data_IF_351684192913
#
_entry.id   IF_351684192913
#
_cell.length_a   1.000
_cell.length_b   1.000
_cell.length_c   1.000
_cell.angle_alpha   90.00
_cell.angle_beta   90.00
_cell.angle_gamma   90.00
#
_symmetry.space_group_name_H-M   'P 1'
#
loop_
_entity.id
_entity.type
_entity.pdbx_description
1 polymer ?
#
# COMPACT_ATOMS: atom_id res chain seq x y z
N UNK A 1 16.46 24.84 -33.05
CA UNK A 1 16.48 26.42 -33.98
C UNK A 1 15.90 27.05 -32.90
N UNK A 2 16.66 28.37 -32.92
CA UNK A 2 16.71 29.68 -31.95
C UNK A 2 16.85 29.47 -30.46
N UNK A 3 18.08 30.73 -30.24
CA UNK A 3 18.80 31.38 -30.72
C UNK A 3 19.33 31.82 -29.38
N UNK A 4 20.60 31.53 -29.07
CA UNK A 4 21.99 31.98 -27.72
C UNK A 4 21.78 33.27 -27.62
N UNK A 5 21.41 33.91 -26.76
CA UNK A 5 22.24 35.89 -26.83
C UNK A 5 22.65 35.90 -25.68
N UNK A 6 24.22 36.15 -25.79
CA UNK A 6 25.27 36.71 -24.86
C UNK A 6 24.78 38.10 -24.93
N UNK A 7 24.99 38.50 -23.23
CA UNK A 7 25.91 40.15 -23.05
C UNK A 7 26.33 40.00 -22.05
N UNK A 8 27.90 39.97 -21.49
CA UNK A 8 28.52 41.13 -21.69
C UNK A 8 28.94 41.42 -20.18
N UNK A 9 30.31 41.54 -19.51
CA UNK A 9 30.77 41.79 -18.67
C UNK A 9 31.49 43.17 -18.74
N UNK A 10 30.76 43.88 -17.48
CA UNK A 10 32.03 45.19 -17.11
C UNK A 10 32.44 44.82 -15.89
N UNK A 11 33.67 45.29 -16.35
CA UNK A 11 34.95 45.46 -15.52
C UNK A 11 34.97 47.10 -14.68
N UNK A 12 35.00 47.22 -14.02
CA UNK A 12 35.18 48.37 -13.07
C UNK A 12 36.54 48.97 -11.72
N UNK A 13 37.68 49.19 -12.09
CA UNK A 13 38.98 48.81 -11.74
C UNK A 13 38.49 49.88 -9.83
N UNK A 14 39.14 48.99 -9.70
CA UNK A 14 40.32 49.04 -8.10
C UNK A 14 40.36 50.60 -7.79
N UNK A 15 39.97 51.21 -6.61
CA UNK A 15 41.06 52.36 -6.05
C UNK A 15 41.18 51.82 -4.49
N UNK A 16 42.29 51.88 -4.06
CA UNK A 16 42.94 51.81 -3.13
C UNK A 16 43.29 53.31 -2.28
N UNK A 17 42.70 53.23 -0.80
CA UNK A 17 42.61 54.40 -0.34
C UNK A 17 42.86 53.87 1.11
N UNK A 18 44.04 54.08 1.82
CA UNK A 18 44.58 53.81 3.64
C UNK A 18 43.81 55.16 4.09
N UNK A 19 43.16 54.64 4.87
CA UNK A 19 42.73 55.60 6.23
C UNK A 19 42.79 55.09 7.71
N UNK A 20 43.99 55.08 8.88
CA UNK A 20 44.35 55.21 10.11
C UNK A 20 43.21 55.06 10.88
N UNK A 21 42.84 54.01 12.21
CA UNK A 21 42.87 54.45 13.05
C UNK A 21 41.36 54.89 13.86
N UNK A 22 40.27 54.28 14.42
CA UNK A 22 39.55 54.47 15.23
C UNK A 22 38.67 53.30 15.74
N UNK A 23 39.66 52.64 17.00
CA UNK A 23 38.33 51.30 17.45
C UNK A 23 37.15 51.96 18.69
N UNK A 24 36.49 52.05 17.92
CA UNK A 24 35.67 52.40 19.01
C UNK A 24 34.57 50.86 18.81
N UNK A 25 34.60 50.44 20.30
CA UNK A 25 33.95 49.27 20.19
C UNK A 25 32.76 49.72 20.40
N UNK A 26 31.57 49.85 19.94
CA UNK A 26 29.96 49.65 20.08
C UNK A 26 29.56 47.98 20.59
N UNK A 27 29.06 48.41 21.27
CA UNK A 27 28.13 47.53 21.84
C UNK A 27 27.20 47.48 20.80
N UNK A 28 27.21 46.58 20.07
CA UNK A 28 25.70 46.35 19.58
C UNK A 28 24.75 45.41 20.29
N UNK A 29 23.89 45.65 21.18
CA UNK A 29 23.06 45.63 21.50
C UNK A 29 21.67 45.14 20.44
N UNK A 30 22.22 43.96 20.03
CA UNK A 30 21.11 43.40 19.36
C UNK A 30 19.45 43.56 20.21
N UNK A 31 18.98 44.47 19.50
CA UNK A 31 17.55 44.33 19.79
C UNK A 31 16.64 43.72 18.76
N UNK A 32 16.52 42.41 19.67
CA UNK A 32 15.42 41.37 19.32
C UNK A 32 14.09 41.96 19.51
N UNK A 33 14.03 42.02 17.97
CA UNK A 33 13.03 42.43 16.90
C UNK A 33 11.66 41.66 17.82
N UNK A 34 11.45 42.09 18.88
CA UNK A 34 9.70 41.45 18.83
C UNK A 34 9.00 41.43 17.87
N UNK A 35 8.69 40.45 17.45
CA UNK A 35 7.69 40.91 16.27
C UNK A 35 6.57 41.40 17.10
N UNK A 36 6.26 42.28 16.12
CA UNK A 36 4.95 42.85 16.66
C UNK A 36 3.79 42.45 16.34
N UNK A 37 2.54 41.85 17.14
CA UNK A 37 1.66 41.27 16.85
C UNK A 37 0.51 41.74 16.39
N UNK A 38 0.23 41.72 14.91
CA UNK A 38 -0.42 42.55 14.47
C UNK A 38 -2.30 43.07 14.76
N UNK A 39 -2.78 43.39 14.86
CA UNK A 39 -4.27 43.62 15.45
C UNK A 39 -5.36 42.00 14.60
N UNK A 40 -5.78 41.59 15.62
CA UNK A 40 -6.49 40.51 15.40
C UNK A 40 -5.75 39.12 15.17
N UNK A 41 -4.72 39.39 16.02
CA UNK A 41 -3.96 37.75 15.99
C UNK A 41 -3.45 38.40 17.81
N UNK A 42 -2.92 36.87 17.89
CA UNK A 42 -2.11 37.01 19.32
C UNK A 42 -0.88 35.93 19.29
N UNK A 43 0.08 35.90 20.21
CA UNK A 43 1.05 35.17 20.08
C UNK A 43 1.13 33.96 19.92
N UNK A 44 1.46 33.07 19.64
CA UNK A 44 1.62 31.58 19.63
C UNK A 44 2.03 31.04 20.93
N UNK A 45 0.80 29.91 21.50
CA UNK A 45 1.57 28.96 22.46
C UNK A 45 2.68 28.20 22.80
N UNK A 46 3.21 28.49 21.50
CA UNK A 46 4.10 27.31 21.66
C UNK A 46 5.23 27.77 20.21
N UNK A 47 6.33 28.14 20.22
CA UNK A 47 7.18 28.42 19.35
C UNK A 47 7.06 30.13 19.44
N UNK A 48 8.14 30.63 18.21
CA UNK A 48 7.88 32.41 18.30
C UNK A 48 7.04 32.52 16.77
N UNK A 49 6.25 33.93 17.16
CA UNK A 49 5.57 34.85 16.23
C UNK A 49 4.10 34.64 17.20
N UNK A 50 3.56 34.77 16.45
CA UNK A 50 1.67 34.89 16.36
C UNK A 50 0.95 34.20 15.31
N UNK A 51 -0.65 34.30 15.53
CA UNK A 51 -1.53 33.59 15.09
C UNK A 51 -2.60 34.37 15.34
N UNK A 52 -3.49 34.28 14.08
CA UNK A 52 -4.87 35.25 13.86
C UNK A 52 -6.13 34.80 14.96
N UNK A 53 -6.40 35.73 15.26
CA UNK A 53 -7.60 35.53 16.14
C UNK A 53 -8.49 34.57 15.52
N UNK A 54 -9.95 33.87 15.91
CA UNK A 54 -10.36 33.31 15.58
C UNK A 54 -11.46 34.05 14.37
N UNK A 55 -11.90 33.67 13.73
CA UNK A 55 -12.74 34.57 12.39
C UNK A 55 -11.78 35.23 11.55
N UNK A 56 -10.52 35.40 11.71
CA UNK A 56 -9.10 36.42 11.01
C UNK A 56 -8.39 34.93 10.58
N UNK A 57 -7.96 35.25 9.08
CA UNK A 57 -7.04 34.62 8.61
C UNK A 57 -5.45 35.57 7.81
N UNK A 58 -4.38 35.12 7.93
CA UNK A 58 -2.99 35.69 7.92
C UNK A 58 -3.09 35.87 6.49
N UNK A 59 -3.02 37.14 6.17
CA UNK A 59 -3.02 37.59 4.86
C UNK A 59 -1.98 38.88 4.30
N UNK A 60 -0.66 39.00 4.01
CA UNK A 60 -0.18 39.57 3.70
C UNK A 60 1.18 39.80 5.15
N UNK A 61 0.90 39.09 5.90
CA UNK A 61 1.75 39.45 7.20
C UNK A 61 0.33 40.04 8.57
N UNK A 62 -0.28 40.35 7.86
CA UNK A 62 -1.47 40.84 9.06
C UNK A 62 -2.67 39.83 9.12
N UNK A 63 -3.93 39.93 9.47
CA UNK A 63 -5.24 39.56 9.77
C UNK A 63 -6.37 39.90 9.27
N UNK A 64 -6.74 39.64 7.91
CA UNK A 64 -7.84 39.59 7.45
C UNK A 64 -8.78 38.98 8.43
N UNK A 65 -10.68 39.60 7.97
CA UNK A 65 -11.38 39.11 8.53
C UNK A 65 -11.86 37.98 8.11
N UNK A 66 -12.16 36.56 8.43
CA UNK A 66 -12.78 35.66 7.40
C UNK A 66 -13.90 36.35 6.81
N UNK A 67 -14.73 35.97 5.33
CA UNK A 67 -16.12 36.28 5.09
C UNK A 67 -16.85 35.21 5.28
N UNK A 68 -17.68 34.43 6.24
CA UNK A 68 -18.09 33.13 6.12
C UNK A 68 -19.47 33.13 5.57
N UNK A 69 -19.49 32.47 4.80
CA UNK A 69 -20.76 32.44 3.82
C UNK A 69 -21.77 31.79 4.75
N UNK A 70 -23.12 31.99 4.33
CA UNK A 70 -24.84 31.55 4.99
C UNK A 70 -24.10 29.87 5.05
N UNK A 71 -24.55 29.30 6.33
CA UNK A 71 -24.35 27.94 6.50
C UNK A 71 -23.34 27.55 6.83
N UNK A 72 -22.19 28.26 7.06
CA UNK A 72 -20.79 28.04 7.39
C UNK A 72 -20.52 28.66 8.89
N UNK A 73 -19.34 27.79 9.50
CA UNK A 73 -18.44 28.97 10.99
C UNK A 73 -17.16 28.87 10.68
N UNK A 74 -16.77 30.27 11.44
CA UNK A 74 -14.99 30.15 10.98
C UNK A 74 -14.87 28.97 12.14
N UNK A 75 -13.71 28.71 11.29
CA UNK A 75 -12.46 28.02 11.92
C UNK A 75 -11.52 28.51 12.27
N UNK A 76 -10.76 27.92 13.33
CA UNK A 76 -8.85 28.81 14.02
C UNK A 76 -8.11 28.39 13.28
N UNK A 77 -8.15 27.67 11.81
CA UNK A 77 -7.15 27.53 11.13
C UNK A 77 -6.29 28.66 10.17
N UNK A 78 -4.93 28.59 10.80
CA UNK A 78 -4.52 29.86 10.45
C UNK A 78 -4.02 29.38 8.49
N UNK A 79 -4.68 28.23 8.14
CA UNK A 79 -4.31 28.20 6.44
C UNK A 79 -5.62 27.62 6.24
N UNK A 80 -6.09 27.47 4.15
CA UNK A 80 -7.07 27.58 3.81
C UNK A 80 -8.17 28.79 3.96
N UNK A 81 -9.53 28.27 3.97
CA UNK A 81 -10.27 29.54 3.89
C UNK A 81 -11.32 29.99 4.82
N UNK A 82 -10.50 29.37 6.26
CA UNK A 82 -10.81 29.61 7.66
C UNK A 82 -12.17 29.66 8.31
N UNK A 83 -12.96 28.92 7.14
CA UNK A 83 -14.59 28.17 7.38
C UNK A 83 -15.03 27.12 6.80
N UNK A 84 -15.67 26.66 7.55
CA UNK A 84 -16.55 25.13 7.17
C UNK A 84 -17.94 25.32 6.99
N UNK A 85 -18.43 24.07 6.18
CA UNK A 85 -20.16 24.11 6.07
C UNK A 85 -20.37 23.59 7.21
N UNK A 86 -21.75 23.94 8.00
CA UNK A 86 -22.48 23.21 8.83
C UNK A 86 -22.89 22.17 8.35
N UNK A 87 -23.02 21.31 9.06
CA UNK A 87 -23.39 19.87 9.00
C UNK A 87 -25.04 19.75 8.06
N UNK A 88 -24.87 18.83 6.99
CA UNK A 88 -26.15 19.10 5.79
C UNK A 88 -25.57 20.06 4.71
N UNK A 89 -24.12 20.63 4.73
CA UNK A 89 -24.34 21.55 3.62
C UNK A 89 -22.79 20.53 2.91
N UNK A 90 -22.56 21.08 1.96
CA UNK A 90 -21.46 20.72 1.10
C UNK A 90 -20.98 22.10 0.52
N UNK A 91 -19.51 21.76 0.50
CA UNK A 91 -18.88 23.64 -0.17
C UNK A 91 -18.88 23.37 -1.57
N UNK A 92 -19.11 23.85 -2.57
CA UNK A 92 -19.62 24.56 -3.97
C UNK A 92 -18.91 25.88 -3.74
N UNK A 93 -18.32 26.25 -4.47
CA UNK A 93 -18.29 27.67 -5.37
C UNK A 93 -18.16 28.74 -4.25
N UNK A 94 -17.33 28.54 -3.20
CA UNK A 94 -17.02 29.39 -2.21
C UNK A 94 -18.41 29.64 -1.29
N UNK A 95 -19.64 28.76 -1.34
CA UNK A 95 -20.66 28.98 -0.71
C UNK A 95 -20.99 27.76 -0.11
N UNK A 96 -22.11 27.42 1.28
CA UNK A 96 -22.33 25.99 1.33
C UNK A 96 -23.75 25.40 1.19
N UNK A 97 -23.94 24.59 -0.10
CA UNK A 97 -24.89 24.05 -0.64
C UNK A 97 -26.05 23.09 0.03
N UNK A 98 -27.40 23.05 0.66
CA UNK A 98 -27.91 21.80 1.28
C UNK A 98 -27.79 20.67 0.50
N UNK A 99 -27.49 19.71 1.17
CA UNK A 99 -27.23 18.50 0.86
C UNK A 99 -28.64 17.45 0.70
N UNK A 100 -28.95 17.10 -0.48
CA UNK A 100 -30.47 16.85 -0.48
C UNK A 100 -30.22 15.38 -0.14
N UNK A 101 -30.68 14.73 1.28
CA UNK A 101 -30.36 13.11 1.13
C UNK A 101 -31.85 12.75 0.71
N UNK A 102 -31.46 11.50 -0.37
CA UNK A 102 -32.49 10.89 -0.79
C UNK A 102 -33.15 10.16 0.62
N UNK A 103 -34.06 9.52 -0.13
CA UNK A 103 -34.83 8.19 0.85
C UNK A 103 -34.16 6.86 1.21
N UNK A 104 -33.90 6.32 1.88
CA UNK A 104 -32.74 5.52 2.60
C UNK A 104 -31.41 5.92 2.32
N UNK A 105 -31.36 6.93 2.77
CA UNK A 105 -29.84 7.42 3.02
C UNK A 105 -29.62 8.50 4.25
N UNK A 106 -28.56 8.01 4.73
CA UNK A 106 -28.25 9.16 6.21
C UNK A 106 -27.23 9.98 5.06
N UNK A 107 -26.83 11.55 6.42
CA UNK A 107 -25.43 12.06 5.83
C UNK A 107 -24.03 11.42 6.48
N UNK A 108 -22.94 11.10 5.85
CA UNK A 108 -22.22 10.81 6.57
C UNK A 108 -21.54 11.35 7.50
N UNK A 109 -20.21 10.76 8.33
CA UNK A 109 -19.69 11.04 9.76
C UNK A 109 -19.46 12.54 9.38
N UNK A 110 -18.61 12.83 8.06
CA UNK A 110 -18.31 14.69 8.20
C UNK A 110 -19.66 15.77 7.84
N UNK A 111 -20.88 14.68 7.40
CA UNK A 111 -21.70 15.54 7.39
C UNK A 111 -22.25 16.38 6.17
N UNK A 112 -21.45 16.18 5.25
CA UNK A 112 -21.25 17.14 3.48
C UNK A 112 -21.43 15.57 2.53
N UNK A 113 -21.65 14.90 2.41
CA UNK A 113 -22.56 13.92 2.13
C UNK A 113 -23.53 12.82 2.46
N UNK A 114 -24.07 12.59 1.88
CA UNK A 114 -24.58 11.14 1.82
C UNK A 114 -24.68 9.32 1.80
N UNK A 115 -24.82 8.69 2.24
CA UNK A 115 -24.55 7.12 2.07
C UNK A 115 -26.02 6.45 2.61
N UNK A 116 -25.89 5.74 1.56
CA UNK A 116 -27.02 4.87 0.99
C UNK A 116 -27.52 4.00 2.78
N UNK A 117 -28.26 3.81 3.14
CA UNK A 117 -29.00 2.60 4.19
C UNK A 117 -28.21 1.02 4.17
N UNK A 118 -28.06 0.78 5.10
CA UNK A 118 -27.65 -1.20 4.66
C UNK A 118 -28.66 -1.43 3.69
N UNK A 119 -28.52 -2.16 2.97
CA UNK A 119 -29.98 -2.89 1.94
C UNK A 119 -29.76 -2.00 0.73
N UNK A 120 -29.19 -0.85 0.86
CA UNK A 120 -29.14 0.25 -0.34
C UNK A 120 -28.07 0.15 -1.13
N UNK A 121 -28.16 0.52 -2.60
CA UNK A 121 -26.97 1.13 -2.89
C UNK A 121 -27.34 2.27 -3.79
N UNK A 122 -26.08 2.97 -3.78
CA UNK A 122 -26.30 4.14 -5.06
C UNK A 122 -26.23 3.65 -5.95
N UNK A 123 -27.39 4.56 -6.92
CA UNK A 123 -27.77 4.64 -8.19
C UNK A 123 -27.98 5.58 -8.29
N UNK A 124 -26.89 6.63 -9.42
CA UNK A 124 -27.48 8.08 -9.58
C UNK A 124 -27.36 8.48 -8.75
N UNK A 125 -28.79 9.59 -8.40
CA UNK A 125 -28.78 10.14 -7.35
C UNK A 125 -29.13 9.58 -5.94
N UNK A 126 -29.84 8.07 -6.10
CA UNK A 126 -30.63 7.65 -5.51
C UNK A 126 -30.25 6.68 -4.66
N UNK A 127 -30.84 5.95 -3.71
CA UNK A 127 -30.53 4.64 -3.12
C UNK A 127 -31.56 3.32 -3.28
N UNK A 128 -31.47 2.77 -4.19
CA UNK A 128 -32.02 1.66 -4.31
C UNK A 128 -31.78 0.29 -3.64
N UNK A 129 -32.93 -0.58 -3.08
CA UNK A 129 -32.70 -1.49 -2.77
C UNK A 129 -31.96 -2.63 -3.06
N UNK A 130 -31.44 -3.27 -2.40
CA UNK A 130 -30.57 -4.50 -2.74
C UNK A 130 -31.06 -5.75 -3.24
N UNK A 131 -31.08 -6.39 -4.42
CA UNK A 131 -32.36 -7.50 -4.61
C UNK A 131 -31.01 -8.73 -3.45
N UNK A 132 -31.17 -9.33 -2.87
CA UNK A 132 -30.21 -10.55 -2.28
C UNK A 132 -31.04 -11.98 -3.22
N UNK A 133 -30.44 -12.52 -4.03
CA UNK A 133 -30.46 -13.88 -4.32
C UNK A 133 -31.03 -14.83 -3.67
N UNK A 134 -32.18 -15.96 -3.76
CA UNK A 134 -32.01 -17.26 -2.83
C UNK A 134 -30.45 -17.72 -2.52
N UNK A 135 -30.43 -17.94 -1.49
CA UNK A 135 -28.96 -18.49 -0.54
C UNK A 135 -28.02 -17.80 -0.63
N UNK A 136 -28.41 -16.34 -0.68
CA UNK A 136 -27.70 -14.88 -0.69
C UNK A 136 -27.83 -14.32 0.99
N UNK A 137 -27.00 -13.54 0.83
CA UNK A 137 -27.63 -12.39 2.66
C UNK A 137 -26.48 -11.41 2.31
N UNK A 138 -27.33 -10.05 2.81
CA UNK A 138 -25.76 -8.98 2.69
C UNK A 138 -24.74 -8.91 3.36
N UNK A 139 -24.28 -8.76 2.12
CA UNK A 139 -23.14 -8.15 2.11
C UNK A 139 -22.26 -6.76 3.00
N UNK A 140 -21.64 -6.71 3.93
CA UNK A 140 -21.00 -5.81 4.29
C UNK A 140 -20.15 -4.92 3.63
N UNK A 141 -20.07 -4.69 2.53
CA UNK A 141 -19.00 -4.04 1.21
C UNK A 141 -19.96 -3.12 0.80
N UNK A 142 -19.17 -2.32 0.34
CA UNK A 142 -20.34 -1.07 -0.46
C UNK A 142 -19.76 -1.12 -1.45
N UNK A 143 -18.73 -2.55 -1.92
CA UNK A 143 -18.50 -2.28 -3.00
C UNK A 143 -19.34 -3.94 -4.08
N UNK A 144 -19.23 -3.49 -5.42
CA UNK A 144 -19.97 -5.06 -5.88
C UNK A 144 -21.19 -5.18 -5.60
N UNK A 145 -21.78 -6.27 -5.66
CA UNK A 145 -23.64 -6.62 -5.68
C UNK A 145 -23.91 -5.92 -4.83
N UNK A 146 -23.24 -6.05 -3.59
CA UNK A 146 -24.15 -5.67 -2.13
C UNK A 146 -24.69 -6.74 -1.34
N UNK A 147 -24.07 -7.95 -1.95
CA UNK A 147 -24.64 -9.19 -1.40
C UNK A 147 -23.73 -10.44 -1.37
N UNK A 148 -23.51 -11.47 -0.80
CA UNK A 148 -22.79 -12.54 -0.75
C UNK A 148 -23.39 -13.95 -0.78
N UNK A 149 -23.38 -15.14 -1.31
CA UNK A 149 -23.84 -16.15 -1.51
C UNK A 149 -23.57 -16.96 0.38
N UNK A 150 -24.70 -17.81 0.66
CA UNK A 150 -24.34 -18.43 1.70
C UNK A 150 -23.51 -19.64 1.74
N UNK A 151 -22.81 -20.13 2.92
CA UNK A 151 -21.56 -21.40 3.10
C UNK A 151 -22.45 -22.50 2.09
N UNK A 152 -21.29 -22.72 1.16
CA UNK A 152 -21.80 -24.03 0.19
C UNK A 152 -22.38 -23.18 -1.27
N UNK A 153 -22.56 -21.79 -1.51
CA UNK A 153 -22.94 -21.47 -2.87
C UNK A 153 -21.83 -20.37 -3.23
N UNK A 154 -22.05 -20.29 -4.59
CA UNK A 154 -21.14 -19.20 -5.27
C UNK A 154 -21.85 -18.39 -6.03
N UNK A 155 -21.54 -16.72 -6.31
CA UNK A 155 -22.10 -16.39 -6.96
C UNK A 155 -21.72 -16.06 -8.97
N UNK A 156 -22.84 -16.73 -9.44
CA UNK A 156 -22.90 -17.17 -11.10
C UNK A 156 -24.01 -16.20 -11.52
N UNK A 157 -23.53 -14.75 -12.54
CA UNK A 157 -24.55 -14.27 -13.23
C UNK A 157 -25.94 -13.56 -12.48
N UNK A 158 -25.00 -13.32 -11.39
CA UNK A 158 -25.80 -12.86 -9.93
C UNK A 158 -26.79 -13.58 -9.06
N UNK A 159 -26.53 -14.62 -9.50
CA UNK A 159 -27.41 -15.98 -8.45
C UNK A 159 -26.67 -16.33 -7.76
N UNK A 160 -27.03 -17.20 -6.65
CA UNK A 160 -26.41 -18.34 -5.57
C UNK A 160 -26.57 -19.61 -5.79
N UNK A 161 -25.68 -20.09 -6.67
CA UNK A 161 -25.73 -21.45 -7.35
C UNK A 161 -24.97 -22.21 -6.27
N UNK A 162 -25.71 -23.59 -6.26
CA UNK A 162 -24.76 -24.89 -5.11
C UNK A 162 -23.61 -25.58 -5.45
N UNK A 163 -21.98 -25.39 -4.86
CA UNK A 163 -21.18 -25.93 -5.14
C UNK A 163 -21.11 -27.53 -5.18
N UNK A 164 -20.89 -27.71 -6.63
CA UNK A 164 -20.59 -29.00 -6.45
C UNK A 164 -19.33 -29.89 -5.98
N UNK A 165 -19.16 -30.28 -4.92
CA UNK A 165 -18.35 -31.14 -4.21
C UNK A 165 -18.02 -32.37 -4.92
N UNK A 166 -16.59 -32.15 -5.81
CA UNK A 166 -16.04 -33.81 -6.47
C UNK A 166 -15.95 -34.83 -5.10
N UNK A 167 -15.89 -36.11 -5.33
CA UNK A 167 -15.79 -37.15 -4.73
C UNK A 167 -14.33 -37.37 -4.65
N UNK A 168 -14.59 -37.26 -2.55
CA UNK A 168 -12.65 -36.71 -2.11
C UNK A 168 -12.28 -35.18 -2.47
N UNK A 169 -13.43 -34.84 -2.02
CA UNK A 169 -13.32 -32.86 -2.17
C UNK A 169 -14.10 -32.76 -0.72
N UNK A 170 -13.82 -31.78 -0.27
CA UNK A 170 -14.37 -31.02 0.54
C UNK A 170 -14.71 -29.20 0.67
N UNK A 171 -15.70 -29.27 1.05
CA UNK A 171 -16.40 -27.49 0.90
C UNK A 171 -15.20 -26.32 1.45
N UNK A 172 -14.85 -25.20 0.22
CA UNK A 172 -13.68 -24.46 1.60
C UNK A 172 -14.49 -23.08 1.81
N UNK A 173 -14.22 -22.44 3.00
CA UNK A 173 -14.67 -21.19 2.74
C UNK A 173 -14.08 -20.04 2.16
N UNK A 174 -13.42 -20.21 0.98
CA UNK A 174 -12.81 -19.26 -0.32
C UNK A 174 -14.06 -18.81 -0.96
N UNK A 175 -14.02 -17.78 -1.00
CA UNK A 175 -14.96 -17.02 -1.81
C UNK A 175 -14.47 -16.94 -3.47
N UNK A 176 -12.94 -17.07 -3.62
CA UNK A 176 -12.20 -17.63 -4.77
C UNK A 176 -12.15 -18.83 -5.13
N UNK A 177 -12.15 -19.38 -6.14
CA UNK A 177 -12.38 -20.39 -6.86
C UNK A 177 -13.42 -21.32 -7.25
N UNK A 178 -13.11 -22.88 -6.89
CA UNK A 178 -14.18 -23.60 -6.88
C UNK A 178 -15.05 -23.29 -5.92
N UNK A 179 -14.56 -23.32 -4.64
CA UNK A 179 -15.20 -23.31 -3.61
C UNK A 179 -15.34 -24.50 -2.94
N UNK A 180 -14.08 -25.56 -3.07
CA UNK A 180 -13.70 -26.70 -2.88
C UNK A 180 -12.04 -26.94 -3.07
N UNK A 181 -11.65 -27.99 -2.21
CA UNK A 181 -10.61 -28.48 -2.20
C UNK A 181 -10.54 -29.75 -1.96
N UNK A 182 -9.52 -30.79 -2.59
CA UNK A 182 -9.51 -32.43 -2.43
C UNK A 182 -9.26 -32.43 -0.90
N UNK A 183 -9.56 -33.40 -0.28
CA UNK A 183 -8.88 -34.37 0.53
C UNK A 183 -7.43 -34.35 0.25
N UNK A 184 -6.52 -34.75 1.72
CA UNK A 184 -5.19 -35.21 1.86
C UNK A 184 -5.12 -36.10 1.04
N UNK A 185 -4.47 -36.44 0.10
CA UNK A 185 -3.68 -37.50 -1.43
C UNK A 185 -4.42 -37.69 -2.37
N UNK A 186 -5.24 -36.76 -2.33
CA UNK A 186 -5.69 -36.20 -4.13
C UNK A 186 -5.48 -34.59 -4.29
N UNK A 187 -5.66 -34.36 -5.86
CA UNK A 187 -5.36 -33.53 -6.47
C UNK A 187 -6.76 -32.64 -7.24
N UNK A 188 -6.68 -31.67 -6.91
CA UNK A 188 -7.91 -31.29 -8.11
C UNK A 188 -6.81 -31.46 -9.81
N UNK A 189 -7.75 -32.00 -10.20
CA UNK A 189 -7.85 -32.49 -12.23
C UNK A 189 -9.47 -32.26 -12.78
N UNK A 190 -9.36 -31.15 -13.44
CA UNK A 190 -10.84 -31.24 -14.27
C UNK A 190 -11.69 -31.19 -13.69
N UNK A 191 -11.74 -30.31 -12.74
CA UNK A 191 -13.50 -30.11 -11.45
C UNK A 191 -13.68 -31.90 -10.83
N UNK A 192 -12.09 -33.03 -10.78
CA UNK A 192 -12.38 -33.84 -9.63
C UNK A 192 -11.32 -33.79 -9.20
N UNK A 193 -11.41 -34.82 -7.85
CA UNK A 193 -10.31 -34.89 -7.13
C UNK A 193 -9.42 -36.39 -7.26
N UNK A 194 -8.18 -36.44 -8.27
CA UNK A 194 -7.73 -37.67 -8.62
C UNK A 194 -6.84 -38.12 -7.40
N UNK A 195 -6.30 -39.17 -6.90
CA UNK A 195 -5.17 -40.06 -6.02
C UNK A 195 -4.03 -39.17 -6.24
N UNK A 196 -3.40 -38.95 -5.48
CA UNK A 196 -1.78 -38.39 -5.74
C UNK A 196 -1.13 -40.20 -5.77
N UNK A 197 -0.68 -40.08 -6.88
CA UNK A 197 0.40 -41.49 -6.83
C UNK A 197 1.75 -41.26 -6.64
N UNK A 198 2.30 -41.14 -5.47
CA UNK A 198 3.70 -41.07 -4.94
C UNK A 198 4.65 -42.59 -5.25
N UNK A 199 5.59 -41.94 -6.13
CA UNK A 199 6.62 -43.17 -6.92
C UNK A 199 7.23 -43.58 -5.64
N UNK A 200 7.75 -44.82 -5.90
CA UNK A 200 9.11 -45.17 -4.73
C UNK A 200 10.13 -44.56 -4.50
N UNK A 201 10.29 -44.03 -3.27
CA UNK A 201 11.40 -42.97 -2.63
C UNK A 201 11.10 -41.69 -2.51
N UNK A 202 9.82 -41.90 -2.65
CA UNK A 202 9.11 -40.22 -2.19
C UNK A 202 8.10 -40.43 -1.50
N UNK A 203 7.33 -38.78 -0.56
CA UNK A 203 6.56 -38.53 -0.21
C UNK A 203 5.29 -37.64 -0.71
N UNK A 204 4.48 -37.94 0.23
CA UNK A 204 3.02 -37.06 -0.15
C UNK A 204 3.54 -35.83 0.47
N UNK A 205 3.17 -34.71 -0.27
CA UNK A 205 3.68 -33.25 -0.15
C UNK A 205 2.60 -32.56 -0.77
N UNK A 206 1.78 -31.84 0.87
CA UNK A 206 0.40 -31.35 0.55
C UNK A 206 0.86 -29.80 -0.27
N UNK A 207 0.49 -29.58 -1.09
CA UNK A 207 0.64 -28.15 -2.14
C UNK A 207 -0.41 -28.20 -3.48
N UNK A 208 -1.32 -26.87 -3.17
CA UNK A 208 -2.35 -26.41 -3.80
C UNK A 208 -1.60 -26.61 -5.07
N UNK A 209 -0.18 -26.65 -5.82
CA UNK A 209 0.37 -26.86 -6.71
C UNK A 209 1.81 -27.79 -6.55
N UNK A 210 1.66 -28.38 -8.19
CA UNK A 210 2.19 -29.68 -8.12
C UNK A 210 1.90 -30.61 -8.18
N UNK A 211 2.33 -31.91 -8.58
CA UNK A 211 2.47 -33.18 -8.49
C UNK A 211 1.74 -33.91 -7.20
N UNK A 212 1.65 -33.47 -5.94
CA UNK A 212 0.91 -33.67 -4.78
C UNK A 212 2.61 -34.17 -3.80
N UNK A 213 3.63 -34.77 -4.56
CA UNK A 213 4.61 -35.41 -4.27
C UNK A 213 5.86 -34.73 -3.84
N UNK A 214 7.30 -34.86 -3.22
CA UNK A 214 8.47 -35.00 -3.31
C UNK A 214 9.29 -36.41 -3.73
N UNK A 215 10.43 -36.13 -3.86
CA UNK A 215 11.41 -37.35 -3.21
C UNK A 215 11.58 -37.16 -2.04
N UNK A 216 11.93 -38.29 -1.24
CA UNK A 216 13.09 -38.37 -0.03
C UNK A 216 14.41 -37.71 -0.61
N UNK A 217 15.09 -37.46 0.96
CA UNK A 217 16.78 -36.56 0.62
C UNK A 217 17.76 -37.69 -0.09
N UNK A 218 17.88 -37.56 -0.90
CA UNK A 218 19.32 -38.80 -1.68
C UNK A 218 18.80 -38.93 -2.87
N UNK A 219 16.88 -38.49 -3.38
CA UNK A 219 16.57 -38.93 -4.25
C UNK A 219 16.55 -37.25 -5.15
N UNK A 220 16.25 -37.79 -6.76
CA UNK A 220 15.64 -36.34 -7.56
C UNK A 220 14.59 -36.71 -8.54
N UNK A 221 13.66 -35.23 -8.97
CA UNK A 221 12.43 -35.86 -9.91
C UNK A 221 13.24 -35.82 -11.21
N UNK A 222 12.77 -36.73 -11.89
CA UNK A 222 13.27 -37.40 -12.97
C UNK A 222 12.03 -38.69 -13.41
N UNK A 223 11.31 -37.97 -14.93
CA UNK A 223 10.53 -38.73 -15.75
C UNK A 223 9.16 -39.04 -15.13
N UNK A 224 8.81 -38.23 -13.94
CA UNK A 224 8.09 -38.42 -12.84
C UNK A 224 7.86 -39.93 -11.79
N UNK A 225 9.56 -39.91 -11.58
CA UNK A 225 9.79 -40.67 -10.36
C UNK A 225 10.73 -40.30 -9.86
N UNK A 226 11.48 -40.96 -8.55
CA UNK A 226 12.47 -40.66 -7.80
C UNK A 226 13.57 -41.38 -7.72
N UNK A 227 14.65 -40.37 -8.83
CA UNK A 227 15.56 -41.06 -8.93
C UNK A 227 17.06 -40.61 -8.00
N UNK A 228 17.72 -41.67 -7.18
CA UNK A 228 19.42 -41.69 -6.53
C UNK A 228 20.00 -40.75 -7.23
N UNK A 229 20.25 -39.71 -6.12
CA UNK A 229 21.22 -38.92 -6.23
C UNK A 229 22.75 -39.30 -6.26
N UNK A 230 23.23 -39.87 -7.62
CA UNK A 230 24.75 -40.15 -7.73
C UNK A 230 25.32 -39.02 -6.93
N UNK A 231 26.27 -39.42 -5.56
CA UNK A 231 26.98 -38.23 -5.21
C UNK A 231 28.16 -38.29 -5.68
N UNK A 232 29.62 -37.30 -5.96
CA UNK A 232 30.41 -37.86 -6.47
C UNK A 232 31.63 -37.96 -5.48
N UNK A 233 32.62 -38.35 -5.53
CA UNK A 233 33.91 -38.19 -4.41
C UNK A 233 34.01 -36.91 -4.78
N UNK A 234 34.14 -37.04 -2.72
CA UNK A 234 34.59 -35.79 -1.88
C UNK A 234 33.80 -34.73 -2.31
N UNK A 235 31.91 -35.37 -2.63
CA UNK A 235 30.99 -34.52 -2.04
C UNK A 235 29.80 -34.60 -1.03
N UNK A 236 28.69 -34.17 -0.72
CA UNK A 236 27.98 -34.81 0.01
C UNK A 236 26.91 -34.23 -0.62
N UNK A 237 25.62 -34.64 -0.14
CA UNK A 237 23.75 -34.10 -0.72
C UNK A 237 23.90 -32.90 -0.21
N UNK A 238 23.48 -32.09 -0.75
CA UNK A 238 23.02 -29.71 -0.81
C UNK A 238 22.11 -30.31 0.48
N UNK A 239 22.01 -29.25 0.90
CA UNK A 239 20.54 -28.96 1.90
C UNK A 239 19.55 -29.38 1.91
N UNK A 240 18.91 -29.53 0.54
CA UNK A 240 17.68 -29.76 -0.04
C UNK A 240 17.48 -31.02 -0.23
N UNK A 241 18.88 -31.96 -0.20
CA UNK A 241 19.03 -33.67 -0.65
C UNK A 241 19.01 -33.67 -2.18
N UNK A 242 18.35 -33.03 -3.16
CA UNK A 242 18.28 -33.28 -4.15
C UNK A 242 19.21 -33.75 -5.32
N UNK A 243 20.41 -32.83 -4.76
CA UNK A 243 21.28 -32.40 -5.26
C UNK A 243 22.48 -32.89 -4.41
N UNK A 244 23.89 -32.59 -5.39
CA UNK A 244 25.19 -32.81 -4.64
C UNK A 244 26.39 -31.87 -4.39
N UNK A 245 27.07 -31.33 -3.71
CA UNK A 245 27.72 -29.99 -3.34
C UNK A 245 29.07 -30.28 -3.03
N UNK A 246 30.08 -30.10 -3.41
CA UNK A 246 31.97 -30.85 -3.21
C UNK A 246 32.22 -29.79 -1.54
N UNK A 247 32.84 -30.41 -0.89
CA UNK A 247 32.98 -31.27 0.56
C UNK A 247 34.33 -30.06 0.51
N UNK A 248 35.11 -28.95 1.33
CA UNK A 248 35.87 -28.24 1.09
C UNK A 248 37.11 -29.17 1.39
N UNK A 249 38.03 -28.73 0.67
CA UNK A 249 38.62 -27.32 -0.16
C UNK A 249 38.14 -27.67 -1.72
N UNK A 250 37.25 -28.47 -1.87
CA UNK A 250 37.27 -29.29 -3.63
C UNK A 250 35.56 -27.99 -3.75
N UNK A 251 36.42 -28.06 -5.67
CA UNK A 251 34.92 -27.10 -6.23
C UNK A 251 34.98 -27.86 -7.39
N UNK A 252 33.55 -27.97 -7.32
CA UNK A 252 32.91 -28.47 -8.39
C UNK A 252 33.39 -28.35 -10.21
N UNK A 253 33.08 -28.90 -10.75
CA UNK A 253 33.79 -28.87 -12.23
C UNK A 253 33.08 -30.34 -13.35
N UNK A 254 31.91 -30.18 -13.54
CA UNK A 254 31.20 -31.25 -14.46
C UNK A 254 30.30 -31.50 -13.35
N UNK A 255 30.93 -32.64 -13.57
CA UNK A 255 30.30 -33.90 -12.57
C UNK A 255 30.86 -34.30 -11.44
N UNK A 256 32.68 -33.92 -11.31
CA UNK A 256 33.31 -33.92 -10.40
C UNK A 256 33.71 -33.25 -9.08
N UNK A 257 34.00 -33.24 -8.24
CA UNK A 257 34.68 -32.52 -7.11
C UNK A 257 36.38 -32.65 -7.66
N UNK A 258 37.00 -31.16 -7.52
CA UNK A 258 38.66 -31.26 -7.84
C UNK A 258 39.22 -30.28 -6.71
N UNK A 259 40.65 -30.74 -6.33
CA UNK A 259 40.72 -29.72 -5.46
C UNK A 259 41.11 -28.42 -5.70
N UNK A 260 41.10 -27.27 -5.00
CA UNK A 260 41.32 -26.53 -5.74
C UNK A 260 42.97 -25.77 -5.32
N UNK A 261 43.33 -25.93 -6.44
CA UNK A 261 44.69 -25.17 -6.74
C UNK A 261 45.11 -24.15 -5.82
N UNK A 262 45.46 -24.39 -4.52
CA UNK A 262 46.04 -22.76 -3.63
C UNK A 262 46.72 -21.75 -4.65
N UNK A 263 46.43 -20.53 -5.22
CA UNK A 263 47.05 -19.89 -6.08
C UNK A 263 48.30 -19.42 -5.10
N UNK A 264 49.36 -19.41 -5.24
CA UNK A 264 50.57 -18.98 -4.57
C UNK A 264 50.76 -17.52 -4.75
N UNK A 265 50.30 -16.98 -3.69
CA UNK A 265 50.75 -15.30 -3.15
C UNK A 265 52.24 -15.20 -3.37
N UNK A 266 52.39 -14.71 -5.04
CA UNK A 266 53.79 -13.94 -4.77
C UNK A 266 53.44 -13.03 -4.06
N UNK A 267 54.36 -12.88 -2.94
CA UNK A 267 54.83 -11.99 -1.74
C UNK A 267 55.79 -11.28 -3.15
N UNK A 268 55.51 -10.14 -3.31
CA UNK A 268 56.41 -9.27 -3.78
C UNK A 268 57.64 -8.70 -2.65
N UNK A 269 58.71 -8.88 -2.82
CA UNK A 269 59.65 -8.19 -1.97
C UNK A 269 59.56 -7.00 -2.79
#
# INVERSE_FOLDING_TARGET
MFKMQRTRAISIRLWILFGLLGAVHGLVFAQGSSAEVPDNAHAKSYGNGWECNKGYRDVNAGCAAVKVPANAYPTNQSYGRGWECNRGYLEADETCRFVKVPSNAYLNADGDRWKCDRGHREVEDACVAIKVPSNGYLGDSSRGSGWECDRGYRAVAGSCVAVKIPANGYLTDSSYGSGWECDRGFRAVDATCMVVKVPKNGYFFDTSYGLGWKCDRGYRKAGGACVAVKVAENAHLNYSGNNWECNRPYRKQQNKCIKRKEGRQEVQE
#
